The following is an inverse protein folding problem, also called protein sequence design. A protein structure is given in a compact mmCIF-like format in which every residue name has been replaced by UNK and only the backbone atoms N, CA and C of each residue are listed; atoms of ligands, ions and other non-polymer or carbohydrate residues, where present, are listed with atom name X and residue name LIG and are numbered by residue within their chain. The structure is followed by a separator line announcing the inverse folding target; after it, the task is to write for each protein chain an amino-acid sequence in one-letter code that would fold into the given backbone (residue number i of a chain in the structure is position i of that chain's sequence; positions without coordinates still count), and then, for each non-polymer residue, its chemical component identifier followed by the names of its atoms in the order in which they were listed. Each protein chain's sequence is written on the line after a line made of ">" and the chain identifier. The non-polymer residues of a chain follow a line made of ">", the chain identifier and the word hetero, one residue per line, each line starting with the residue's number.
data_IF_130613206068
#
_entry.id   IF_130613206068
#
_cell.length_a   1.000
_cell.length_b   1.000
_cell.length_c   1.000
_cell.angle_alpha   90.00
_cell.angle_beta   90.00
_cell.angle_gamma   90.00
#
_symmetry.space_group_name_H-M   'P 1'
#
loop_
_entity.id
_entity.type
_entity.pdbx_description
1 polymer ?
#
# COMPACT_ATOMS: atom_id res chain seq x y z
N UNK A 1 6.96 -4.13 -25.02
CA UNK A 1 5.99 -3.87 -24.66
C UNK A 1 5.08 -3.96 -23.29
N UNK A 2 4.92 -3.00 -22.37
CA UNK A 2 4.64 -2.88 -21.04
C UNK A 2 3.12 -3.32 -21.93
N UNK A 3 2.90 -4.75 -21.64
CA UNK A 3 1.02 -4.73 -21.27
C UNK A 3 0.49 -3.97 -20.62
N UNK A 4 -0.37 -3.45 -21.00
CA UNK A 4 -1.41 -2.78 -20.26
C UNK A 4 -2.53 -3.26 -19.30
N UNK A 5 -2.51 -2.92 -17.86
CA UNK A 5 -2.73 -3.41 -16.86
C UNK A 5 -4.53 -3.89 -16.68
N UNK A 6 -4.74 -4.83 -16.62
CA UNK A 6 -6.27 -5.03 -16.91
C UNK A 6 -6.75 -5.30 -15.30
N UNK A 7 -8.06 -5.45 -14.88
CA UNK A 7 -8.62 -5.29 -13.72
C UNK A 7 -8.63 -6.79 -13.74
N UNK A 8 -8.27 -7.22 -12.37
CA UNK A 8 -8.58 -8.31 -12.02
C UNK A 8 -8.19 -9.12 -10.53
N UNK A 9 -8.98 -10.27 -10.84
CA UNK A 9 -9.77 -10.83 -9.28
C UNK A 9 -8.22 -12.05 -8.53
N UNK A 10 -7.87 -11.67 -7.62
CA UNK A 10 -6.82 -13.10 -7.42
C UNK A 10 -7.72 -14.14 -6.64
N UNK A 11 -7.15 -15.22 -7.92
CA UNK A 11 -7.97 -16.71 -7.14
C UNK A 11 -7.12 -16.88 -5.92
N UNK A 12 -7.62 -17.45 -4.98
CA UNK A 12 -7.04 -18.33 -3.45
C UNK A 12 -5.95 -18.53 -2.89
N UNK A 13 -4.99 -18.84 -4.79
CA UNK A 13 -3.47 -19.47 -4.52
C UNK A 13 -2.62 -18.43 -5.25
N UNK A 14 -3.10 -17.40 -5.45
CA UNK A 14 -2.33 -16.00 -6.61
C UNK A 14 -1.75 -15.41 -5.48
N UNK A 15 -2.02 -15.22 -4.45
CA UNK A 15 -1.57 -13.86 -3.27
C UNK A 15 -0.47 -14.67 -2.85
N UNK A 16 0.45 -14.10 -2.66
CA UNK A 16 1.84 -14.68 -1.49
C UNK A 16 1.78 -14.01 -0.52
N UNK A 17 0.64 -13.05 -0.09
CA UNK A 17 0.75 -12.25 1.49
C UNK A 17 -1.41 -12.96 1.99
N UNK A 18 -0.70 -12.96 3.14
CA UNK A 18 -2.13 -13.31 3.87
C UNK A 18 -2.70 -11.92 4.01
N UNK A 19 -2.34 -10.93 4.17
CA UNK A 19 -3.06 -9.26 4.31
C UNK A 19 -2.73 -8.94 2.93
N UNK A 20 -4.14 -8.50 2.48
CA UNK A 20 -3.78 -8.15 0.66
C UNK A 20 -5.56 -6.83 0.96
N UNK A 21 -5.23 -6.01 0.33
CA UNK A 21 -6.36 -5.31 -0.26
C UNK A 21 -7.03 -5.24 -1.75
N UNK A 22 -7.54 -6.12 -1.67
CA UNK A 22 -8.06 -6.12 -3.49
C UNK A 22 -8.94 -5.38 -3.70
N UNK A 23 -9.24 -4.77 -5.32
CA UNK A 23 -10.03 -4.42 -6.20
C UNK A 23 -10.54 -5.10 -7.19
N UNK A 24 -11.60 -6.02 -6.85
CA UNK A 24 -11.85 -7.11 -8.07
C UNK A 24 -12.78 -6.44 -8.96
N UNK A 25 -12.75 -5.01 -9.82
CA UNK A 25 -12.70 -4.04 -10.58
C UNK A 25 -11.70 -3.43 -11.03
N UNK A 26 -10.48 -3.11 -10.35
CA UNK A 26 -9.23 -2.63 -10.57
C UNK A 26 -8.23 -3.55 -10.48
N UNK A 27 -7.10 -2.75 -10.94
CA UNK A 27 -5.50 -2.96 -10.98
C UNK A 27 -4.46 -2.48 -9.92
N UNK A 28 -5.32 -1.60 -8.65
CA UNK A 28 -4.31 -1.12 -7.63
C UNK A 28 -4.36 -2.09 -6.70
N UNK A 29 -3.82 -3.60 -6.48
CA UNK A 29 -3.66 -4.31 -5.12
C UNK A 29 -2.83 -4.28 -4.80
N UNK A 30 -2.91 -4.21 -3.53
CA UNK A 30 -1.42 -4.10 -2.75
C UNK A 30 -1.72 -5.22 -1.60
N UNK A 31 -0.35 -5.98 -1.37
CA UNK A 31 -0.05 -6.86 -0.72
C UNK A 31 0.30 -6.24 0.72
N UNK A 32 0.50 -6.80 2.16
CA UNK A 32 0.94 -6.63 3.54
C UNK A 32 1.75 -7.19 3.85
N UNK A 33 3.45 -7.27 3.67
CA UNK A 33 4.29 -8.46 4.30
C UNK A 33 4.13 -8.30 5.53
N UNK A 34 4.05 -9.24 6.78
CA UNK A 34 3.27 -9.33 8.46
C UNK A 34 4.54 -10.01 8.38
N UNK A 35 5.85 -10.73 7.89
CA UNK A 35 6.87 -10.99 8.16
C UNK A 35 8.16 -10.13 8.33
N UNK A 36 8.20 -8.62 7.38
CA UNK A 36 8.96 -7.70 7.14
C UNK A 36 8.40 -6.22 6.90
N UNK A 37 7.17 -5.81 7.73
CA UNK A 37 6.45 -5.04 7.60
C UNK A 37 6.49 -4.03 6.56
N UNK A 38 6.29 -4.35 5.17
CA UNK A 38 6.21 -3.82 3.56
C UNK A 38 5.10 -4.24 3.07
N UNK A 39 4.78 -2.96 2.67
CA UNK A 39 3.60 -2.78 1.19
C UNK A 39 4.49 -3.42 -0.29
N UNK A 40 3.47 -4.18 -1.05
CA UNK A 40 3.82 -5.02 -2.26
C UNK A 40 3.23 -3.85 -3.10
N UNK A 41 2.84 -3.67 -4.26
CA UNK A 41 1.98 -3.51 -5.08
C UNK A 41 2.01 -4.93 -6.00
N UNK A 42 0.71 -5.56 -6.25
CA UNK A 42 0.23 -7.08 -6.31
C UNK A 42 -0.06 -7.17 -8.21
N UNK A 43 0.25 -7.85 -8.88
CA UNK A 43 -0.01 -7.62 -9.91
C UNK A 43 0.15 -9.05 -10.58
N UNK A 44 -0.90 -9.24 -11.70
CA UNK A 44 -1.51 -10.40 -12.63
C UNK A 44 -0.40 -11.13 -13.06
N UNK A 45 0.55 -10.90 -13.73
CA UNK A 45 1.48 -11.35 -14.27
C UNK A 45 2.89 -11.00 -14.25
N UNK A 46 3.23 -10.10 -13.02
CA UNK A 46 4.25 -9.71 -12.55
C UNK A 46 4.73 -10.55 -11.21
N UNK A 47 6.02 -10.27 -10.70
CA UNK A 47 6.29 -10.70 -9.11
C UNK A 47 5.49 -9.32 -8.70
N UNK A 48 5.13 -9.68 -7.30
CA UNK A 48 5.00 -8.55 -6.26
C UNK A 48 6.05 -7.27 -6.27
N UNK A 49 6.16 -5.92 -6.60
CA UNK A 49 6.57 -4.88 -6.38
C UNK A 49 6.76 -4.30 -5.31
N UNK A 50 7.51 -4.46 -4.33
CA UNK A 50 8.24 -3.08 -2.97
C UNK A 50 7.81 -2.05 -3.45
N UNK A 51 7.17 -1.19 -2.79
CA UNK A 51 6.46 0.30 -2.25
C UNK A 51 6.81 0.76 -0.79
N UNK A 52 7.23 1.68 -0.92
CA UNK A 52 7.32 2.76 0.23
C UNK A 52 5.66 2.98 0.76
N UNK A 53 5.80 2.88 2.18
CA UNK A 53 4.09 3.28 2.79
C UNK A 53 3.55 3.92 2.29
N UNK A 54 3.85 5.39 1.76
CA UNK A 54 3.57 7.14 1.48
C UNK A 54 2.57 6.26 -0.11
N UNK A 55 3.59 5.86 -1.37
CA UNK A 55 2.83 5.02 -2.38
C UNK A 55 1.92 4.48 -2.27
N UNK A 56 1.74 3.26 -1.61
CA UNK A 56 0.68 2.36 -1.14
C UNK A 56 -0.85 2.85 -0.81
N UNK A 57 -0.26 4.56 -0.02
CA UNK A 57 -1.43 4.94 0.49
C UNK A 57 -1.97 6.12 -0.47
N UNK A 58 -1.12 6.27 -2.07
CA UNK A 58 -1.57 6.76 -3.26
C UNK A 58 -1.65 6.17 -3.92
N UNK A 59 -1.12 4.68 -4.30
CA UNK A 59 -1.98 3.89 -5.01
C UNK A 59 -3.33 3.21 -4.50
N UNK A 60 -3.89 3.35 -3.27
CA UNK A 60 -5.32 2.98 -2.67
C UNK A 60 -5.59 4.10 -1.55
N UNK A 61 -5.93 5.49 -1.82
CA UNK A 61 -6.60 6.17 -0.62
C UNK A 61 -7.98 6.25 -0.20
N UNK A 62 -8.37 5.62 -0.59
CA UNK A 62 -9.52 4.51 -0.35
C UNK A 62 -9.92 3.46 1.15
N UNK A 63 -8.21 3.31 1.07
CA UNK A 63 -7.85 2.19 1.65
C UNK A 63 -7.08 3.17 3.02
N UNK A 64 -6.58 3.60 2.89
CA UNK A 64 -5.82 4.62 3.73
C UNK A 64 -5.94 4.65 5.64
N UNK A 65 -7.13 3.80 5.59
CA UNK A 65 -7.20 3.51 7.30
C UNK A 65 -6.59 2.32 7.32
N UNK A 66 -7.35 1.24 6.77
CA UNK A 66 -6.45 -0.38 6.48
C UNK A 66 -4.81 -0.35 6.40
N UNK A 67 -4.43 0.85 5.57
CA UNK A 67 -3.07 0.53 5.53
C UNK A 67 -2.37 1.17 6.44
N UNK A 68 -2.88 2.36 7.35
CA UNK A 68 -2.14 2.65 8.36
C UNK A 68 -2.63 1.36 9.70
N UNK A 69 -3.48 1.12 9.71
CA UNK A 69 -3.79 0.11 10.45
C UNK A 69 -3.13 -0.98 11.02
N UNK A 70 -2.77 -1.76 9.58
CA UNK A 70 -1.68 -2.90 9.40
C UNK A 70 -0.62 -2.72 9.47
N UNK A 71 0.34 -1.34 9.31
CA UNK A 71 1.52 -1.27 9.54
C UNK A 71 1.42 -0.84 11.37
N UNK A 72 0.50 -0.36 12.03
CA UNK A 72 0.82 0.30 13.27
C UNK A 72 0.31 -1.33 14.27
N UNK A 73 -0.33 -1.98 13.54
CA UNK A 73 -0.27 -3.09 14.51
C UNK A 73 0.99 -3.69 14.46
N UNK A 74 1.88 -3.63 13.25
CA UNK A 74 3.12 -4.58 12.76
C UNK A 74 4.10 -3.90 13.76
N UNK A 75 4.41 -2.31 13.32
CA UNK A 75 4.94 -1.70 14.42
C UNK A 75 5.02 -1.96 15.64
N UNK A 76 3.68 -2.37 16.28
CA UNK A 76 3.36 -2.66 18.05
C UNK A 76 4.19 -4.06 17.95
N UNK A 77 3.73 -4.98 17.26
CA UNK A 77 4.00 -6.48 17.29
C UNK A 77 5.77 -6.38 17.17
N UNK A 78 6.19 -5.71 16.63
CA UNK A 78 7.45 -5.61 16.42
C UNK A 78 8.34 -4.68 16.82
N UNK A 79 8.68 -4.21 18.86
CA UNK A 79 8.41 -3.07 19.16
C UNK A 79 10.00 -2.82 19.23
N UNK A 80 11.23 -3.71 19.08
CA UNK A 80 12.55 -4.07 18.83
C UNK A 80 12.82 -3.43 17.18
N UNK A 81 12.10 -3.77 16.92
CA UNK A 81 12.62 -3.85 14.82
C UNK A 81 12.85 -2.95 14.28
N UNK A 82 13.86 -1.97 14.26
CA UNK A 82 14.33 -0.47 13.63
C UNK A 82 13.24 -0.40 12.85
N UNK A 83 12.64 -0.88 11.71
CA UNK A 83 11.37 -1.39 10.70
C UNK A 83 10.33 -0.79 11.19
N UNK A 84 10.31 -0.31 12.20
CA UNK A 84 9.28 0.15 12.84
C UNK A 84 9.15 1.64 12.99
N UNK A 85 10.22 2.76 12.61
CA UNK A 85 10.64 3.56 12.80
C UNK A 85 10.30 4.04 11.48
N UNK A 86 11.00 3.11 10.38
CA UNK A 86 10.49 3.53 8.99
C UNK A 86 9.34 3.77 8.89
N UNK A 87 8.43 2.66 8.88
CA UNK A 87 6.94 2.67 8.78
C UNK A 87 6.57 4.09 9.24
N UNK A 88 6.70 4.79 10.65
CA UNK A 88 5.84 5.40 11.08
C UNK A 88 6.38 6.72 10.27
N UNK A 89 7.53 6.92 10.10
CA UNK A 89 8.22 7.79 9.24
C UNK A 89 7.42 7.99 7.82
N UNK A 90 7.56 6.91 6.87
CA UNK A 90 7.01 6.65 5.76
C UNK A 90 5.34 6.90 5.67
N UNK A 91 4.65 6.42 6.85
CA UNK A 91 3.22 7.61 7.03
C UNK A 91 3.21 8.67 6.87
N UNK A 92 4.29 9.11 7.79
CA UNK A 92 3.90 10.67 8.08
C UNK A 92 4.30 11.76 6.77
N UNK A 93 5.32 10.84 5.59
CA UNK A 93 5.56 11.18 4.82
C UNK A 93 4.75 11.27 3.49
N UNK A 94 3.79 10.20 3.57
CA UNK A 94 2.53 9.78 2.91
C UNK A 94 1.52 11.08 2.94
N UNK A 95 0.92 10.72 3.98
CA UNK A 95 0.43 11.55 4.79
C UNK A 95 0.37 13.06 4.32
N UNK A 96 1.46 13.45 4.97
CA UNK A 96 1.82 15.09 4.24
C UNK A 96 2.03 15.21 3.32
N UNK A 97 2.23 14.29 1.74
CA UNK A 97 1.87 14.26 0.56
C UNK A 97 1.04 14.40 -0.15
N UNK A 98 -0.29 13.57 0.89
CA UNK A 98 -1.66 13.85 0.30
C UNK A 98 -2.11 15.75 0.60
N UNK A 99 -2.11 16.13 1.93
CA UNK A 99 -2.77 16.96 2.54
C UNK A 99 -1.85 18.12 1.76
N UNK A 100 -0.68 17.96 1.18
CA UNK A 100 -0.51 19.07 0.11
C UNK A 100 -0.58 19.00 -1.41
N UNK A 101 -1.31 17.43 -1.93
CA UNK A 101 -2.01 17.29 -2.81
C UNK A 101 -3.36 18.56 -2.93
N UNK A 102 -4.03 18.06 -2.43
CA UNK A 102 -5.31 18.85 -1.80
C UNK A 102 -4.68 20.16 -1.62
N UNK A 103 -4.05 20.79 -0.48
CA UNK A 103 -4.08 22.58 -0.92
C UNK A 103 -3.16 23.15 -1.98
N UNK A 104 -2.63 22.52 -2.66
CA UNK A 104 -1.94 23.09 -3.73
C UNK A 104 -2.91 22.81 -5.25
N UNK A 105 -4.03 22.17 -5.33
CA UNK A 105 -5.11 21.75 -5.88
C UNK A 105 -6.22 23.07 -6.20
N UNK A 106 -6.09 23.60 -7.30
CA UNK A 106 -6.58 25.19 -7.79
C UNK A 106 -8.10 24.62 -7.13
N UNK A 107 -8.96 25.31 -6.29
CA UNK A 107 -10.21 25.25 -6.56
C UNK A 107 -10.98 25.65 -7.22
N UNK A 108 -11.26 24.60 -8.04
CA UNK A 108 -12.71 24.47 -9.30
C UNK A 108 -13.50 25.31 -8.53
N UNK A 109 -13.76 26.53 -8.77
CA UNK A 109 -15.11 27.16 -8.10
C UNK A 109 -15.85 27.25 -9.33
#
# INVERSE_FOLDING_TARGET
>A
MSQQEQPWQPGPNDLPFTTHLINPHGDRHLGFDEDEGLYYRLWQYKAPERLHTGEAIFLRPSDINQIISYAMIWVRNNPEDPRGYELIDEIAAGAKAIVMHFAQAPVQR
#
